data_IF_810679545090
#
_entry.id   IF_810679545090
#
_cell.length_a   1.000
_cell.length_b   1.000
_cell.length_c   1.000
_cell.angle_alpha   90.00
_cell.angle_beta   90.00
_cell.angle_gamma   90.00
#
_symmetry.space_group_name_H-M   'P 1'
#
loop_
_entity.id
_entity.type
_entity.pdbx_description
1 polymer ?
#
# COMPACT_ATOMS: atom_id res chain seq x y z
N UNK A 1 7.55 -33.56 3.88
CA UNK A 1 8.44 -32.47 3.12
C UNK A 1 9.66 -32.37 3.31
N UNK A 2 10.28 -31.82 2.31
CA UNK A 2 11.73 -32.00 1.65
C UNK A 2 12.04 -30.38 1.71
N UNK A 3 13.27 -30.48 2.33
CA UNK A 3 14.20 -29.19 2.78
C UNK A 3 15.77 -29.17 1.90
N UNK A 4 15.98 -28.21 1.78
CA UNK A 4 17.58 -27.77 1.21
C UNK A 4 18.36 -26.72 2.04
N UNK A 5 19.54 -26.70 2.39
CA UNK A 5 19.63 -25.37 3.17
C UNK A 5 21.45 -25.14 2.31
N UNK A 6 21.64 -23.96 2.94
CA UNK A 6 23.03 -23.90 2.25
C UNK A 6 23.83 -23.31 3.30
N UNK A 7 23.80 -24.22 5.03
CA UNK A 7 24.58 -24.37 6.24
C UNK A 7 25.81 -24.93 5.69
N UNK A 8 25.83 -25.80 4.74
CA UNK A 8 26.70 -27.10 4.53
C UNK A 8 27.68 -26.00 3.63
N UNK A 9 27.30 -24.66 2.71
CA UNK A 9 28.60 -23.72 2.54
C UNK A 9 29.01 -23.10 3.35
N UNK A 10 28.06 -22.06 4.16
CA UNK A 10 28.32 -21.39 5.59
C UNK A 10 27.87 -21.85 6.42
N UNK A 11 28.56 -21.71 8.14
CA UNK A 11 28.55 -22.17 9.18
C UNK A 11 27.27 -20.61 9.58
N UNK A 12 27.17 -19.57 8.90
CA UNK A 12 26.15 -18.34 9.13
C UNK A 12 25.10 -18.75 8.34
N UNK A 13 24.93 -19.68 7.23
CA UNK A 13 23.82 -19.79 5.96
C UNK A 13 22.54 -19.83 7.25
N UNK A 14 21.93 -19.36 6.91
CA UNK A 14 20.21 -18.85 7.14
C UNK A 14 19.43 -19.40 6.02
N UNK A 15 19.68 -19.65 4.74
CA UNK A 15 18.42 -19.80 4.03
C UNK A 15 18.21 -20.95 3.92
N UNK A 16 16.99 -21.42 4.14
CA UNK A 16 16.33 -22.68 3.92
C UNK A 16 14.82 -22.50 2.92
N UNK A 17 15.01 -23.91 1.85
CA UNK A 17 14.06 -23.90 1.08
C UNK A 17 13.72 -25.45 1.55
N UNK A 18 12.14 -25.37 1.68
CA UNK A 18 11.50 -26.18 2.50
C UNK A 18 10.23 -26.36 1.28
N UNK A 19 9.80 -27.54 0.63
CA UNK A 19 8.44 -27.64 0.22
C UNK A 19 8.19 -29.50 -0.10
N UNK A 20 6.75 -29.47 -0.02
CA UNK A 20 6.34 -31.00 -0.02
C UNK A 20 6.25 -31.13 -1.47
N UNK A 21 6.96 -33.08 -1.41
CA UNK A 21 7.18 -33.83 -2.80
C UNK A 21 5.86 -33.99 -3.57
N UNK A 22 4.99 -34.08 -2.56
CA UNK A 22 3.55 -34.50 -3.60
C UNK A 22 3.15 -33.15 -3.99
N UNK A 23 3.55 -31.83 -4.42
CA UNK A 23 2.88 -31.07 -4.68
C UNK A 23 4.11 -30.21 -6.23
N UNK A 24 4.98 -30.20 -5.30
CA UNK A 24 6.43 -29.31 -6.19
C UNK A 24 7.54 -30.28 -6.39
N UNK A 25 8.48 -29.99 -7.29
CA UNK A 25 9.95 -31.24 -6.93
C UNK A 25 10.62 -29.45 -7.33
N UNK A 26 11.27 -29.76 -6.31
CA UNK A 26 12.90 -28.80 -6.11
C UNK A 26 14.00 -29.20 -6.34
N UNK A 27 14.56 -29.44 -7.58
CA UNK A 27 15.87 -29.79 -7.83
C UNK A 27 17.05 -28.68 -7.93
N UNK A 28 17.90 -28.67 -6.90
CA UNK A 28 18.73 -27.75 -6.78
C UNK A 28 19.90 -28.00 -8.15
N UNK A 29 20.32 -27.05 -8.40
CA UNK A 29 21.24 -26.55 -9.66
C UNK A 29 22.97 -26.40 -9.13
N UNK A 30 22.64 -25.19 -7.92
CA UNK A 30 23.78 -24.67 -7.28
C UNK A 30 23.44 -24.02 -5.81
N UNK A 31 24.71 -24.37 -4.61
CA UNK A 31 24.22 -23.61 -3.76
C UNK A 31 25.75 -22.93 -3.40
N UNK A 32 25.51 -21.83 -2.83
CA UNK A 32 26.61 -20.84 -2.25
C UNK A 32 26.30 -20.33 -0.70
N UNK A 33 27.34 -19.47 -0.55
CA UNK A 33 27.05 -19.14 1.22
C UNK A 33 25.53 -17.98 1.14
N UNK A 34 25.40 -17.26 -0.21
CA UNK A 34 24.55 -16.64 -0.32
C UNK A 34 23.22 -16.86 -1.13
N UNK A 35 23.33 -17.45 -1.52
CA UNK A 35 22.01 -18.52 -2.27
C UNK A 35 22.02 -19.95 -2.46
N UNK A 36 20.61 -20.19 -2.84
CA UNK A 36 20.32 -21.64 -3.39
C UNK A 36 19.89 -21.55 -4.66
N UNK A 37 20.30 -22.09 -6.03
CA UNK A 37 19.70 -21.53 -7.59
C UNK A 37 19.41 -23.34 -7.26
N UNK A 38 17.72 -23.64 -7.84
CA UNK A 38 17.35 -24.80 -8.40
C UNK A 38 15.87 -24.16 -9.13
N UNK A 39 15.88 -25.54 -9.95
CA UNK A 39 14.23 -25.53 -10.93
C UNK A 39 13.53 -26.06 -10.01
N UNK A 40 12.12 -25.28 -10.47
CA UNK A 40 10.79 -25.59 -9.67
C UNK A 40 10.51 -26.54 -10.99
N UNK A 41 9.74 -27.40 -10.48
CA UNK A 41 9.03 -28.37 -11.22
C UNK A 41 7.51 -28.61 -10.79
N UNK A 42 6.44 -28.39 -11.12
CA UNK A 42 5.54 -27.92 -10.43
C UNK A 42 4.64 -29.22 -10.86
N UNK A 43 4.37 -30.40 -10.52
CA UNK A 43 3.62 -31.59 -11.28
C UNK A 43 1.91 -31.32 -11.45
N UNK A 44 1.60 -29.94 -10.86
CA UNK A 44 0.39 -29.65 -11.29
C UNK A 44 0.01 -28.06 -11.46
N UNK A 45 0.42 -27.64 -11.94
CA UNK A 45 0.05 -26.01 -12.38
C UNK A 45 -1.48 -25.92 -11.85
N UNK A 46 -1.92 -25.59 -10.91
CA UNK A 46 -3.55 -25.92 -10.49
C UNK A 46 -3.93 -24.26 -11.09
N UNK A 47 -4.71 -24.34 -12.04
CA UNK A 47 -5.46 -23.20 -12.46
C UNK A 47 -6.94 -23.42 -11.38
N UNK A 48 -7.18 -22.65 -10.67
CA UNK A 48 -8.17 -22.32 -9.89
C UNK A 48 -9.45 -21.92 -11.19
N UNK A 49 -10.45 -23.18 -11.93
CA UNK A 49 -11.96 -23.02 -11.86
C UNK A 49 -12.26 -23.00 -10.79
N UNK A 50 -13.19 -22.09 -10.33
CA UNK A 50 -13.78 -21.60 -8.71
C UNK A 50 -15.17 -22.74 -9.35
N UNK A 51 -15.14 -23.68 -9.02
CA UNK A 51 -16.12 -24.86 -9.16
C UNK A 51 -16.88 -24.59 -7.75
N UNK A 52 -18.53 -24.72 -8.25
CA UNK A 52 -19.22 -25.37 -6.95
C UNK A 52 -18.85 -26.40 -6.50
N UNK A 53 -18.48 -27.77 -6.80
CA UNK A 53 -18.52 -28.98 -6.58
C UNK A 53 -16.71 -29.27 -6.80
N UNK A 54 -16.35 -30.33 -5.53
CA UNK A 54 -15.35 -31.06 -4.97
C UNK A 54 -13.66 -31.63 -5.75
N UNK A 55 -13.93 -31.35 -7.13
CA UNK A 55 -13.24 -31.77 -8.20
C UNK A 55 -12.70 -30.55 -8.56
N UNK A 56 -11.51 -30.71 -8.88
CA UNK A 56 -10.28 -29.87 -9.37
C UNK A 56 -10.15 -30.64 -10.64
N UNK A 57 -10.45 -29.83 -12.15
CA UNK A 57 -10.42 -30.26 -13.01
C UNK A 57 -9.33 -29.19 -13.52
N UNK A 58 -8.02 -29.43 -13.75
CA UNK A 58 -7.02 -28.94 -14.84
C UNK A 58 -6.81 -29.58 -16.30
N UNK A 59 -7.14 -28.64 -17.08
CA UNK A 59 -6.64 -29.16 -18.75
C UNK A 59 -5.50 -28.64 -19.44
N UNK A 60 -5.09 -29.36 -20.39
CA UNK A 60 -4.42 -28.75 -21.07
C UNK A 60 -4.36 -27.24 -22.11
N UNK A 61 -5.65 -27.61 -22.41
CA UNK A 61 -5.76 -26.02 -23.29
C UNK A 61 -6.17 -24.89 -21.71
N UNK A 62 -6.33 -25.20 -20.41
CA UNK A 62 -6.05 -24.11 -19.45
C UNK A 62 -5.52 -23.52 -19.31
N UNK A 63 -4.14 -24.45 -18.86
CA UNK A 63 -3.36 -23.90 -19.12
C UNK A 63 -2.57 -23.00 -20.40
N UNK A 64 -2.67 -23.55 -21.47
CA UNK A 64 -2.42 -22.96 -22.77
C UNK A 64 -3.01 -21.34 -22.37
N UNK A 65 -4.31 -21.13 -22.42
CA UNK A 65 -4.97 -20.22 -22.17
C UNK A 65 -4.64 -19.20 -21.44
N UNK A 66 -4.06 -19.69 -19.59
CA UNK A 66 -3.15 -18.96 -19.03
C UNK A 66 -1.71 -18.37 -19.45
N UNK A 67 -0.92 -19.15 -20.24
CA UNK A 67 0.18 -19.03 -20.83
C UNK A 67 0.04 -17.69 -21.87
N UNK A 68 -1.47 -17.74 -22.71
CA UNK A 68 -1.54 -16.42 -23.30
C UNK A 68 -2.30 -15.87 -22.95
N UNK A 69 -2.74 -15.84 -21.41
CA UNK A 69 -2.94 -14.31 -20.60
C UNK A 69 -2.18 -13.49 -20.32
N UNK A 70 -0.73 -14.80 -19.84
CA UNK A 70 0.35 -14.40 -19.41
C UNK A 70 1.27 -13.25 -20.49
N UNK A 71 1.53 -13.82 -21.40
CA UNK A 71 1.96 -13.60 -23.21
C UNK A 71 1.29 -12.10 -23.25
N UNK A 72 0.23 -12.35 -23.90
CA UNK A 72 -0.46 -10.63 -23.89
C UNK A 72 -0.97 -9.97 -23.11
N UNK A 73 -0.06 -9.77 -21.77
CA UNK A 73 -0.20 -8.98 -20.37
C UNK A 73 -1.21 -8.41 -20.16
N UNK A 74 -2.48 -9.46 -20.18
CA UNK A 74 -3.84 -8.88 -19.52
C UNK A 74 -4.17 -9.52 -18.42
N UNK A 75 -5.23 -8.98 -17.43
CA UNK A 75 -5.28 -9.12 -16.37
C UNK A 75 -6.83 -9.47 -15.95
N UNK A 76 -7.32 -9.75 -15.07
CA UNK A 76 -8.66 -9.57 -15.01
C UNK A 76 -8.95 -8.34 -14.54
N UNK A 77 -10.22 -7.46 -15.14
CA UNK A 77 -11.01 -6.68 -14.39
C UNK A 77 -11.41 -6.83 -13.33
N UNK A 78 -11.31 -6.27 -12.36
CA UNK A 78 -12.29 -6.08 -11.07
C UNK A 78 -13.66 -6.74 -11.21
N UNK A 79 -14.40 -7.37 -11.01
CA UNK A 79 -15.70 -8.07 -10.83
C UNK A 79 -16.18 -8.09 -9.46
N UNK A 80 -17.89 -7.98 -10.12
CA UNK A 80 -19.12 -7.24 -8.89
C UNK A 80 -20.29 -8.19 -9.42
N UNK A 81 -20.89 -8.50 -8.10
CA UNK A 81 -22.49 -9.19 -8.78
C UNK A 81 -22.29 -10.81 -8.64
N UNK A 82 -23.19 -11.58 -9.92
CA UNK A 82 -23.14 -12.92 -10.04
C UNK A 82 -21.00 -13.39 -10.26
N UNK A 83 -20.67 -14.23 -8.76
CA UNK A 83 -19.43 -15.04 -8.66
C UNK A 83 -19.48 -16.25 -9.80
N UNK A 84 -20.14 -16.94 -10.07
CA UNK A 84 -20.58 -18.14 -10.87
C UNK A 84 -21.70 -17.62 -12.48
N UNK A 85 -20.51 -17.56 -13.25
CA UNK A 85 -21.30 -16.72 -14.47
C UNK A 85 -21.35 -17.74 -15.54
N UNK A 86 -21.62 -18.78 -15.05
CA UNK A 86 -22.33 -20.25 -15.90
C UNK A 86 -23.09 -21.40 -15.12
N UNK A 87 -24.10 -21.94 -15.43
CA UNK A 87 -24.60 -22.73 -14.73
C UNK A 87 -25.27 -24.01 -15.96
N UNK A 88 -25.15 -25.08 -15.21
CA UNK A 88 -25.69 -26.44 -16.43
C UNK A 88 -26.91 -26.32 -16.11
N UNK A 89 -27.77 -25.44 -15.13
CA UNK A 89 -29.53 -26.04 -15.16
C UNK A 89 -30.09 -26.92 -14.54
N UNK A 90 -28.83 -28.07 -14.29
CA UNK A 90 -29.62 -28.89 -13.47
C UNK A 90 -30.07 -28.65 -12.00
N UNK A 91 -30.56 -29.67 -11.87
CA UNK A 91 -31.49 -29.55 -9.95
C UNK A 91 -30.61 -30.79 -9.21
N UNK A 92 -29.86 -30.50 -7.66
CA UNK A 92 -29.76 -31.76 -6.38
C UNK A 92 -28.47 -31.60 -6.80
N UNK A 93 -27.55 -32.42 -6.29
CA UNK A 93 -26.38 -32.87 -6.13
C UNK A 93 -25.14 -32.65 -8.21
N UNK A 94 -26.21 -32.80 -9.01
CA UNK A 94 -25.95 -32.54 -10.49
C UNK A 94 -25.96 -31.09 -10.59
N UNK A 95 -25.98 -29.94 -10.16
CA UNK A 95 -26.01 -28.74 -9.73
C UNK A 95 -24.38 -28.28 -10.30
N UNK A 96 -24.48 -27.74 -11.21
CA UNK A 96 -22.57 -27.72 -11.37
C UNK A 96 -22.82 -25.81 -12.02
N UNK A 97 -22.57 -25.09 -11.36
CA UNK A 97 -21.79 -23.74 -11.33
C UNK A 97 -20.71 -23.40 -11.79
N UNK A 98 -19.82 -23.09 -12.68
CA UNK A 98 -18.17 -22.28 -13.35
C UNK A 98 -19.06 -20.72 -13.24
N UNK A 99 -16.98 -20.42 -13.03
CA UNK A 99 -16.62 -19.27 -13.21
C UNK A 99 -16.16 -19.63 -15.01
N UNK A 100 -16.82 -19.06 -16.16
CA UNK A 100 -16.19 -19.24 -17.15
C UNK A 100 -15.82 -17.62 -18.37
N UNK A 101 -16.58 -16.97 -17.61
CA UNK A 101 -16.64 -15.34 -18.36
C UNK A 101 -15.68 -14.56 -17.79
N UNK A 102 -14.97 -13.97 -18.56
CA UNK A 102 -13.68 -12.77 -17.81
C UNK A 102 -13.90 -11.99 -18.52
N UNK A 103 -14.21 -10.78 -18.14
CA UNK A 103 -13.50 -9.14 -18.56
C UNK A 103 -11.82 -9.00 -18.07
N UNK A 104 -11.81 -9.08 -19.43
CA UNK A 104 -9.93 -9.01 -18.99
C UNK A 104 -8.79 -7.59 -20.23
N UNK A 105 -8.51 -6.88 -19.62
CA UNK A 105 -7.67 -5.55 -19.63
C UNK A 105 -6.39 -5.51 -19.90
N UNK A 106 -5.66 -5.05 -20.43
CA UNK A 106 -4.60 -4.75 -20.79
C UNK A 106 -3.96 -3.33 -20.09
N UNK A 107 -3.08 -3.41 -19.87
CA UNK A 107 -1.76 -2.12 -19.89
C UNK A 107 -2.43 -0.93 -19.67
N UNK A 108 -3.06 -0.29 -21.09
CA UNK A 108 -3.81 0.77 -21.75
C UNK A 108 -5.07 1.04 -21.30
N UNK A 109 -6.17 -0.38 -20.79
CA UNK A 109 -7.14 -0.31 -20.29
C UNK A 109 -6.83 0.20 -18.79
N UNK A 110 -5.97 -0.13 -18.09
CA UNK A 110 -6.15 0.26 -16.64
C UNK A 110 -5.08 1.73 -16.67
N UNK A 111 -5.42 2.34 -17.89
CA UNK A 111 -4.25 3.52 -18.05
C UNK A 111 -5.32 4.44 -17.72
N UNK A 112 -6.28 4.53 -18.75
CA UNK A 112 -7.31 5.18 -19.35
C UNK A 112 -8.99 4.96 -18.65
N UNK A 113 -8.88 3.96 -17.94
CA UNK A 113 -9.95 3.30 -17.49
C UNK A 113 -9.77 2.46 -16.09
N UNK A 114 -8.98 2.77 -15.25
CA UNK A 114 -8.77 2.32 -13.75
C UNK A 114 -9.49 2.29 -13.05
N UNK A 115 -10.80 2.75 -13.03
CA UNK A 115 -12.07 3.00 -11.91
C UNK A 115 -13.07 2.09 -12.70
N UNK A 116 -12.81 1.64 -13.94
CA UNK A 116 -13.91 0.69 -14.48
C UNK A 116 -13.83 -0.86 -13.99
N UNK A 117 -15.36 -1.28 -13.21
CA UNK A 117 -15.40 -2.94 -13.18
C UNK A 117 -15.96 -3.33 -14.16
N UNK A 118 -16.43 -4.95 -13.99
CA UNK A 118 -16.97 -5.43 -15.06
C UNK A 118 -18.39 -5.94 -13.63
N UNK A 119 -19.37 -5.73 -13.97
CA UNK A 119 -20.47 -6.58 -13.18
C UNK A 119 -21.45 -7.69 -14.03
N UNK A 120 -21.45 -8.69 -13.27
CA UNK A 120 -22.20 -10.05 -13.52
C UNK A 120 -23.56 -9.70 -13.22
N UNK A 121 -24.58 -9.92 -14.17
CA UNK A 121 -25.54 -9.63 -13.96
C UNK A 121 -26.25 -10.71 -13.35
N UNK A 122 -27.71 -10.77 -13.07
CA UNK A 122 -28.44 -12.11 -12.76
C UNK A 122 -28.32 -12.70 -14.43
N UNK A 123 -28.63 -14.33 -14.00
CA UNK A 123 -28.58 -14.65 -15.88
C UNK A 123 -30.03 -14.74 -16.69
N UNK A 124 -30.35 -14.56 -15.33
CA UNK A 124 -31.97 -14.18 -16.10
C UNK A 124 -32.88 -16.10 -16.93
N UNK A 125 -33.00 -15.78 -18.16
CA UNK A 125 -33.60 -17.37 -18.94
C UNK A 125 -32.43 -17.84 -19.62
N UNK A 126 -30.87 -17.00 -19.66
CA UNK A 126 -29.92 -17.83 -19.91
C UNK A 126 -29.06 -18.51 -18.76
N UNK A 127 -28.09 -19.41 -19.35
CA UNK A 127 -27.25 -20.45 -18.83
C UNK A 127 -25.65 -19.30 -18.26
N UNK A 128 -25.98 -18.40 -19.09
CA UNK A 128 -24.97 -17.86 -18.91
C UNK A 128 -25.07 -16.41 -18.01
N UNK A 129 -24.36 -15.22 -17.37
CA UNK A 129 -24.40 -14.00 -16.92
C UNK A 129 -24.08 -13.20 -17.76
N UNK A 130 -24.67 -12.21 -17.91
CA UNK A 130 -24.07 -10.94 -19.07
C UNK A 130 -23.12 -10.21 -18.12
N UNK A 131 -21.97 -9.73 -18.94
CA UNK A 131 -21.11 -9.08 -18.18
C UNK A 131 -21.44 -7.27 -18.72
N UNK A 132 -21.36 -6.63 -17.74
CA UNK A 132 -22.06 -5.39 -17.84
C UNK A 132 -20.58 -4.29 -17.35
N UNK A 133 -19.65 -3.64 -18.30
CA UNK A 133 -19.09 -2.84 -18.38
C UNK A 133 -19.46 -1.23 -18.64
N UNK A 134 -19.58 -0.70 -17.54
CA UNK A 134 -19.73 0.87 -17.49
C UNK A 134 -18.64 1.85 -17.89
N UNK A 135 -18.80 2.56 -18.85
CA UNK A 135 -17.76 3.18 -19.82
C UNK A 135 -17.79 4.68 -18.83
N UNK A 136 -18.60 5.26 -18.04
CA UNK A 136 -19.05 6.21 -17.62
C UNK A 136 -17.82 6.30 -16.17
N UNK A 137 -17.43 7.41 -16.34
CA UNK A 137 -16.18 7.52 -15.18
C UNK A 137 -17.05 7.89 -13.94
N UNK A 138 -17.12 7.31 -12.77
CA UNK A 138 -17.88 8.18 -11.68
C UNK A 138 -16.94 9.32 -11.16
N UNK A 139 -17.72 10.22 -10.98
CA UNK A 139 -16.92 11.28 -10.29
C UNK A 139 -16.76 11.56 -8.67
N UNK A 140 -15.15 11.36 -8.81
CA UNK A 140 -14.89 11.10 -7.24
C UNK A 140 -14.98 12.41 -6.57
N UNK A 141 -16.15 12.68 -5.92
CA UNK A 141 -16.20 14.20 -5.07
C UNK A 141 -15.39 14.13 -4.10
N UNK A 142 -14.94 14.61 -3.69
CA UNK A 142 -13.42 15.15 -3.11
C UNK A 142 -12.27 15.30 -2.89
N UNK A 143 -11.79 15.86 -2.04
CA UNK A 143 -10.12 16.24 -2.40
C UNK A 143 -8.94 15.17 -1.85
N UNK A 144 -7.81 14.53 -2.43
CA UNK A 144 -7.36 13.89 -2.03
C UNK A 144 -6.75 14.18 -0.66
N UNK A 145 -6.34 13.47 0.41
CA UNK A 145 -6.26 13.58 1.90
C UNK A 145 -4.51 14.08 1.62
N UNK A 146 -4.02 14.80 2.59
CA UNK A 146 -2.70 15.41 2.64
C UNK A 146 -1.70 14.16 2.79
N UNK A 147 -0.79 13.56 2.05
CA UNK A 147 0.47 12.57 2.56
C UNK A 147 1.74 13.26 2.07
N UNK A 148 2.37 12.84 3.38
CA UNK A 148 4.12 13.74 3.06
C UNK A 148 4.48 12.69 2.24
N UNK A 149 5.22 12.89 1.26
CA UNK A 149 6.00 12.27 0.35
C UNK A 149 7.68 12.85 0.63
N UNK A 150 8.62 11.38 0.94
CA UNK A 150 9.76 11.64 1.26
C UNK A 150 10.74 12.44 1.01
N UNK A 151 10.83 12.94 -0.81
CA UNK A 151 11.28 13.59 -1.47
C UNK A 151 11.06 14.88 -0.66
N UNK A 152 10.55 15.23 -0.79
CA UNK A 152 10.49 16.85 -0.04
C UNK A 152 11.78 17.35 0.83
N UNK A 153 12.03 15.89 1.75
CA UNK A 153 13.70 16.18 2.72
C UNK A 153 14.68 16.45 1.50
N UNK A 154 14.52 16.26 0.84
CA UNK A 154 15.77 16.22 -0.29
C UNK A 154 15.96 17.70 -0.87
N UNK A 155 15.39 18.45 -0.51
CA UNK A 155 14.69 20.09 -1.08
C UNK A 155 15.54 20.79 0.21
N UNK A 156 16.41 22.13 -0.50
CA UNK A 156 17.08 22.53 0.39
C UNK A 156 16.04 23.57 1.47
N UNK A 157 14.81 23.82 0.98
CA UNK A 157 14.21 24.66 2.00
C UNK A 157 13.33 24.00 2.50
N UNK A 158 13.39 22.45 2.20
CA UNK A 158 12.13 21.95 3.22
C UNK A 158 12.60 22.05 5.13
N UNK A 159 13.48 22.35 5.75
CA UNK A 159 13.74 22.60 7.06
C UNK A 159 13.80 24.17 7.15
N UNK A 160 14.00 24.61 6.37
CA UNK A 160 13.50 26.13 6.71
C UNK A 160 12.04 26.40 6.50
N UNK A 161 10.93 25.96 5.72
CA UNK A 161 9.32 25.73 5.67
C UNK A 161 9.63 25.25 7.08
N UNK A 162 9.74 24.12 7.61
CA UNK A 162 9.51 23.48 9.16
C UNK A 162 9.54 24.30 10.68
N UNK A 163 11.27 25.09 10.49
CA UNK A 163 11.44 26.60 11.46
C UNK A 163 10.16 27.42 11.17
N UNK A 164 9.81 27.51 9.88
CA UNK A 164 9.17 28.82 10.00
C UNK A 164 7.79 28.75 10.62
N UNK A 165 7.48 27.82 10.62
CA UNK A 165 6.25 27.12 11.37
C UNK A 165 6.37 26.96 13.10
N UNK A 166 7.67 26.86 13.51
CA UNK A 166 8.25 26.47 14.64
C UNK A 166 8.50 27.75 16.09
N UNK A 167 6.85 29.03 15.20
CA UNK A 167 6.96 30.00 16.39
C UNK A 167 6.28 29.16 17.71
N UNK A 168 5.63 29.96 18.75
CA UNK A 168 5.27 30.02 19.80
C UNK A 168 3.98 30.39 19.20
N UNK A 169 3.31 29.29 20.00
CA UNK A 169 1.45 28.43 19.69
C UNK A 169 1.05 28.34 21.07
N UNK A 170 -0.23 28.89 21.38
CA UNK A 170 -0.80 28.84 22.63
C UNK A 170 -1.57 27.41 22.78
N UNK A 171 -1.68 27.02 23.76
CA UNK A 171 -2.32 25.83 23.87
C UNK A 171 -1.30 24.58 24.73
N UNK A 172 -1.86 23.56 25.19
CA UNK A 172 -1.53 21.88 25.82
C UNK A 172 -0.23 22.14 24.68
N UNK A 173 0.85 21.21 24.96
CA UNK A 173 2.67 20.86 23.97
C UNK A 173 1.62 20.27 22.99
N UNK A 174 0.66 18.80 23.27
CA UNK A 174 0.80 17.78 22.22
C UNK A 174 -0.40 19.41 21.13
N UNK A 175 -1.19 19.97 21.50
CA UNK A 175 -2.05 20.92 20.58
C UNK A 175 -1.16 21.92 19.65
N UNK A 176 -0.53 22.45 20.34
CA UNK A 176 0.62 23.39 19.51
C UNK A 176 1.47 22.32 18.80
N UNK A 177 1.65 21.09 18.88
CA UNK A 177 2.30 20.09 17.71
C UNK A 177 1.34 19.77 16.59
N UNK A 178 0.30 19.17 17.05
CA UNK A 178 -0.99 19.69 15.91
C UNK A 178 -1.85 20.33 15.48
N UNK A 179 -1.33 21.79 15.57
CA UNK A 179 -1.50 23.41 15.17
C UNK A 179 -0.40 23.43 13.79
N UNK A 180 1.09 23.28 14.71
CA UNK A 180 2.35 23.43 13.37
C UNK A 180 2.37 22.30 12.26
N UNK A 181 2.19 21.18 12.52
CA UNK A 181 1.93 19.92 11.69
C UNK A 181 0.78 20.46 10.68
N UNK A 182 -0.24 21.21 11.26
CA UNK A 182 -1.98 21.71 10.16
C UNK A 182 -0.87 22.88 9.16
N UNK A 183 -0.32 23.66 9.85
CA UNK A 183 0.06 25.17 9.60
C UNK A 183 1.39 24.50 8.12
N UNK A 184 1.89 23.33 8.20
CA UNK A 184 3.12 23.31 7.48
C UNK A 184 2.33 22.57 6.51
N UNK A 185 1.17 22.09 6.49
CA UNK A 185 0.78 21.38 4.76
C UNK A 185 0.55 22.09 3.86
N UNK A 186 0.06 23.60 3.72
CA UNK A 186 -0.30 24.10 2.78
C UNK A 186 0.90 24.76 2.63
N UNK A 187 1.85 25.02 3.29
CA UNK A 187 3.74 25.05 2.80
C UNK A 187 4.15 23.89 2.13
N UNK A 188 3.93 22.66 2.06
CA UNK A 188 4.32 21.70 1.87
C UNK A 188 3.92 21.35 0.65
N UNK A 189 2.16 21.40 0.46
CA UNK A 189 1.41 21.63 -0.54
C UNK A 189 2.09 22.64 -2.07
N UNK A 190 2.01 23.91 -1.21
CA UNK A 190 3.10 24.39 -2.66
C UNK A 190 4.16 24.55 -3.01
N UNK A 191 5.64 23.86 -1.93
CA UNK A 191 6.71 23.27 -2.25
C UNK A 191 6.26 22.09 -3.35
N UNK A 192 5.29 21.66 -3.58
CA UNK A 192 5.02 20.26 -4.22
C UNK A 192 4.61 20.74 -5.79
N UNK A 193 3.34 21.99 -5.50
CA UNK A 193 3.61 22.46 -7.09
C UNK A 193 4.09 23.15 -7.66
N UNK A 194 5.61 24.02 -6.82
CA UNK A 194 6.24 24.58 -7.74
C UNK A 194 7.81 24.03 -7.77
N UNK A 195 7.90 22.42 -7.53
CA UNK A 195 9.18 21.64 -7.63
C UNK A 195 8.86 20.45 -8.09
N UNK A 196 7.77 19.88 -7.19
CA UNK A 196 7.43 18.24 -7.71
C UNK A 196 6.27 17.65 -8.44
N UNK A 197 5.95 19.01 -9.60
CA UNK A 197 4.33 18.87 -9.75
C UNK A 197 3.70 17.51 -10.53
N UNK A 198 5.09 17.38 -11.67
CA UNK A 198 5.81 16.62 -12.63
C UNK A 198 7.55 15.86 -12.82
N UNK A 199 7.22 15.04 -11.85
CA UNK A 199 8.97 14.41 -11.81
C UNK A 199 9.10 14.12 -13.63
N UNK A 200 8.04 13.48 -13.94
CA UNK A 200 8.38 12.62 -15.14
C UNK A 200 8.40 13.67 -16.47
N UNK A 201 7.32 14.73 -16.71
CA UNK A 201 7.81 15.46 -17.62
C UNK A 201 8.80 16.32 -17.43
N UNK A 202 9.69 16.54 -15.95
CA UNK A 202 11.47 17.14 -16.31
C UNK A 202 12.34 16.49 -16.71
N UNK A 203 11.98 14.82 -16.42
CA UNK A 203 13.24 14.00 -16.79
C UNK A 203 12.80 13.72 -18.11
N UNK A 204 11.74 14.12 -19.00
CA UNK A 204 11.20 13.66 -20.36
C UNK A 204 11.90 14.97 -21.21
N UNK A 205 12.19 16.35 -20.31
CA UNK A 205 12.53 17.67 -20.86
C UNK A 205 14.12 17.40 -20.75
N UNK A 206 14.38 16.80 -19.78
CA UNK A 206 15.49 17.00 -19.78
C UNK A 206 16.76 15.91 -20.66
N UNK A 207 16.19 14.86 -21.37
CA UNK A 207 16.16 13.87 -21.87
C UNK A 207 16.19 13.99 -23.13
N UNK A 208 15.34 14.94 -23.81
CA UNK A 208 15.70 15.70 -24.76
C UNK A 208 15.95 16.68 -25.16
N UNK A 209 16.41 17.39 -23.84
CA UNK A 209 17.51 18.30 -24.45
C UNK A 209 19.41 17.76 -24.26
N UNK A 210 19.66 16.88 -23.51
CA UNK A 210 20.31 15.88 -23.39
C UNK A 210 20.30 15.07 -25.62
N UNK A 211 19.64 14.77 -25.50
CA UNK A 211 19.98 14.19 -27.23
C UNK A 211 20.08 15.52 -28.26
N UNK A 212 19.57 16.82 -27.75
CA UNK A 212 19.83 18.15 -28.61
C UNK A 212 21.57 18.24 -28.10
N UNK A 213 21.61 18.22 -27.49
CA UNK A 213 23.13 18.77 -26.89
C UNK A 213 23.75 17.65 -27.49
N UNK A 214 23.60 16.12 -27.38
CA UNK A 214 24.29 15.14 -27.99
C UNK A 214 24.94 15.45 -29.69
N UNK A 215 23.60 15.81 -30.16
CA UNK A 215 23.58 15.90 -31.72
C UNK A 215 24.44 17.08 -31.87
N UNK A 216 23.88 17.96 -31.57
CA UNK A 216 25.19 19.53 -31.56
C UNK A 216 26.80 18.67 -31.07
N UNK A 217 26.74 18.32 -30.62
CA UNK A 217 27.88 18.37 -30.53
C UNK A 217 29.20 16.79 -31.40
N UNK A 218 27.83 15.99 -32.31
CA UNK A 218 28.31 14.90 -33.53
C UNK A 218 29.06 16.04 -34.57
N UNK A 219 28.45 17.25 -34.26
CA UNK A 219 28.57 18.43 -35.72
C UNK A 219 30.34 18.64 -34.80
N UNK A 220 30.31 19.19 -33.92
CA UNK A 220 31.66 19.72 -33.19
C UNK A 220 32.16 19.39 -32.33
N UNK A 221 32.99 18.09 -32.01
CA UNK A 221 33.14 17.04 -30.88
C UNK A 221 34.58 17.79 -29.98
N UNK A 222 35.03 18.73 -30.33
CA UNK A 222 35.70 19.98 -29.56
C UNK A 222 35.51 21.22 -28.82
N UNK A 223 33.93 21.15 -29.04
CA UNK A 223 33.39 22.42 -28.69
C UNK A 223 33.73 21.95 -26.80
N UNK A 224 34.17 23.05 -26.20
CA UNK A 224 34.29 22.59 -24.51
C UNK A 224 33.15 23.12 -23.99
N UNK A 225 32.76 24.06 -24.41
CA UNK A 225 31.51 24.59 -23.90
C UNK A 225 29.92 23.63 -23.86
N UNK A 226 30.11 23.12 -24.86
CA UNK A 226 28.93 22.25 -25.23
C UNK A 226 28.82 20.80 -24.33
N UNK A 227 30.32 20.47 -24.23
CA UNK A 227 30.67 19.06 -23.37
C UNK A 227 30.42 19.29 -22.20
N UNK A 228 30.83 21.06 -21.58
CA UNK A 228 30.57 21.43 -19.90
C UNK A 228 28.96 21.27 -19.79
N UNK A 229 28.47 21.73 -21.04
CA UNK A 229 26.59 21.54 -20.76
C UNK A 229 25.97 20.65 -20.94
N UNK A 230 26.77 19.48 -21.73
CA UNK A 230 26.14 17.84 -21.63
C UNK A 230 26.41 17.17 -20.07
N UNK A 231 27.19 17.73 -19.59
CA UNK A 231 27.62 16.96 -17.58
C UNK A 231 26.56 17.73 -17.49
N UNK A 232 26.42 19.06 -17.52
CA UNK A 232 25.35 19.71 -16.60
C UNK A 232 24.30 19.38 -16.71
N UNK A 233 23.74 18.98 -17.78
CA UNK A 233 21.99 18.45 -18.48
C UNK A 233 22.70 16.63 -17.63
N UNK A 234 23.40 16.26 -17.78
CA UNK A 234 23.27 14.95 -17.41
C UNK A 234 23.39 14.88 -15.77
N UNK A 235 23.88 15.70 -15.32
CA UNK A 235 23.82 15.53 -13.63
C UNK A 235 22.71 15.68 -12.86
N UNK A 236 22.06 17.18 -13.81
CA UNK A 236 20.44 17.45 -13.25
C UNK A 236 19.60 16.06 -14.01
N UNK A 237 19.86 15.40 -14.84
CA UNK A 237 18.77 14.51 -15.13
C UNK A 237 18.68 12.93 -14.04
N UNK A 238 20.30 12.83 -14.23
CA UNK A 238 20.52 12.01 -12.86
C UNK A 238 19.60 12.46 -11.50
N UNK A 239 19.84 13.39 -11.22
CA UNK A 239 18.97 13.74 -9.69
C UNK A 239 17.33 13.88 -10.24
N UNK A 240 17.13 14.51 -11.15
CA UNK A 240 15.69 14.62 -11.46
C UNK A 240 14.98 12.76 -11.78
N UNK A 241 15.56 11.97 -11.96
CA UNK A 241 15.34 10.62 -12.36
C UNK A 241 15.47 9.98 -10.71
N UNK A 242 16.63 10.05 -9.93
CA UNK A 242 16.25 9.73 -8.47
C UNK A 242 15.34 10.09 -7.68
N UNK A 243 14.37 11.82 -8.01
CA UNK A 243 13.38 12.00 -7.71
C UNK A 243 12.23 11.70 -8.12
N UNK A 244 12.02 11.50 -9.23
CA UNK A 244 11.00 10.80 -10.03
C UNK A 244 10.49 9.28 -9.44
N UNK A 245 11.89 8.59 -9.49
CA UNK A 245 11.67 7.14 -9.15
C UNK A 245 11.45 6.98 -7.02
N UNK A 246 12.42 7.67 -6.70
CA UNK A 246 11.81 7.74 -5.19
C UNK A 246 10.69 8.18 -4.77
N UNK A 247 10.37 9.08 -5.82
CA UNK A 247 8.54 9.54 -5.93
C UNK A 247 7.35 7.99 -6.20
N UNK A 248 7.85 7.31 -6.77
CA UNK A 248 7.12 6.55 -7.78
C UNK A 248 7.04 5.44 -6.51
N UNK A 249 8.20 5.01 -6.14
CA UNK A 249 8.74 4.04 -4.95
C UNK A 249 7.23 3.61 -4.13
N UNK A 250 7.79 5.20 -3.80
CA UNK A 250 6.54 5.49 -2.64
C UNK A 250 4.97 5.42 -2.30
N UNK A 251 4.72 5.95 -3.84
CA UNK A 251 3.49 5.36 -3.94
C UNK A 251 2.77 4.13 -4.32
N UNK A 252 4.02 3.23 -4.94
CA UNK A 252 3.56 1.88 -5.66
C UNK A 252 3.97 0.68 -4.08
N UNK A 253 4.48 1.59 -3.15
CA UNK A 253 4.49 0.81 -1.71
C UNK A 253 5.06 -0.58 -1.98
N UNK A 254 6.31 -0.49 -2.94
CA UNK A 254 6.76 -2.11 -3.31
C UNK A 254 8.01 -2.37 -2.42
N UNK A 255 8.45 -3.45 -1.91
CA UNK A 255 9.00 -3.23 -0.45
C UNK A 255 10.39 -4.33 -0.84
N UNK A 256 10.44 -5.13 -1.96
CA UNK A 256 11.01 -5.66 -1.96
C UNK A 256 12.26 -5.88 -2.95
N UNK A 257 11.74 -4.72 -3.89
CA UNK A 257 13.17 -4.02 -5.09
C UNK A 257 14.37 -3.06 -3.95
N UNK A 258 15.08 -4.64 -4.03
CA UNK A 258 16.50 -4.22 -3.34
C UNK A 258 17.52 -4.11 -4.07
N UNK A 259 17.61 -4.32 -5.16
CA UNK A 259 18.68 -4.20 -6.88
C UNK A 259 17.77 -4.14 -8.11
N UNK A 260 18.61 -2.60 -7.76
CA UNK A 260 19.31 -2.05 -8.99
C UNK A 260 19.00 -2.12 -10.35
N UNK A 261 17.23 -1.50 -10.77
CA UNK A 261 17.32 -1.18 -12.11
C UNK A 261 15.47 0.07 -11.49
N UNK A 262 16.28 0.96 -12.34
CA UNK A 262 15.33 2.39 -12.35
C UNK A 262 14.63 2.42 -13.35
N UNK A 263 13.72 1.37 -13.02
CA UNK A 263 12.28 1.14 -13.67
C UNK A 263 11.44 2.21 -13.12
N UNK A 264 11.25 3.34 -13.48
CA UNK A 264 9.99 4.02 -13.53
C UNK A 264 8.89 3.76 -14.12
N UNK A 265 8.90 3.01 -15.16
CA UNK A 265 7.47 2.30 -16.04
C UNK A 265 7.25 1.41 -14.89
N UNK A 266 7.76 0.15 -14.60
CA UNK A 266 7.11 -0.87 -13.63
C UNK A 266 6.66 0.20 -12.55
N UNK A 267 7.12 0.78 -11.57
CA UNK A 267 6.49 1.40 -10.64
C UNK A 267 4.82 2.11 -10.78
N UNK A 268 4.93 2.84 -11.82
CA UNK A 268 3.80 3.47 -12.64
C UNK A 268 3.21 2.26 -12.99
N UNK A 269 3.22 0.94 -13.68
CA UNK A 269 2.10 0.02 -13.93
C UNK A 269 1.71 -0.49 -12.70
N UNK A 270 2.65 -0.71 -11.19
CA UNK A 270 2.16 -1.19 -10.41
C UNK A 270 1.10 -0.25 -9.11
N UNK A 271 1.24 1.36 -9.56
CA UNK A 271 0.60 2.26 -8.94
C UNK A 271 -0.82 2.06 -9.53
N UNK A 272 -0.98 1.84 -10.82
CA UNK A 272 -2.42 1.81 -11.75
C UNK A 272 -3.19 0.45 -11.73
N UNK A 273 -2.98 -0.31 -11.70
CA UNK A 273 -3.33 -1.56 -11.03
C UNK A 273 -3.88 -1.38 -9.86
N UNK A 274 -3.03 -1.35 -8.70
CA UNK A 274 -3.34 -1.11 -7.42
C UNK A 274 -4.50 0.12 -6.97
N UNK A 275 -4.65 0.99 -7.83
CA UNK A 275 -5.41 2.04 -7.63
C UNK A 275 -6.74 1.11 -8.02
N UNK A 276 -6.67 0.54 -9.47
CA UNK A 276 -8.05 0.21 -10.25
C UNK A 276 -8.56 -0.95 -9.17
N UNK A 277 -7.40 -2.17 -8.48
CA UNK A 277 -7.90 -2.84 -7.48
C UNK A 277 -8.44 -2.55 -6.21
N UNK A 278 -8.24 -1.30 -5.46
CA UNK A 278 -8.54 -0.79 -4.62
C UNK A 278 -9.45 0.03 -3.99
N UNK A 279 -9.90 0.45 -5.76
CA UNK A 279 -11.32 1.49 -6.07
C UNK A 279 -12.65 0.82 -5.16
N UNK A 280 -13.50 1.13 -4.24
CA UNK A 280 -14.51 0.21 -4.32
C UNK A 280 -15.55 1.00 -4.59
N UNK A 281 -16.13 0.75 -5.55
CA UNK A 281 -17.09 1.47 -6.48
C UNK A 281 -18.47 1.57 -5.56
N UNK A 282 -18.99 -0.43 -5.72
CA UNK A 282 -20.33 -0.58 -4.97
C UNK A 282 -20.07 -1.84 -4.04
N UNK A 283 -20.87 -1.78 -3.08
CA UNK A 283 -21.15 -3.26 -1.84
C UNK A 283 -22.17 -3.58 -2.18
N UNK A 284 -22.19 -4.99 -2.22
CA UNK A 284 -23.85 -5.81 -1.69
C UNK A 284 -23.94 -5.19 -0.10
N UNK A 285 -25.07 -4.66 0.01
CA UNK A 285 -25.80 -4.54 1.36
C UNK A 285 -26.47 -5.83 2.18
N UNK A 286 -26.66 -6.28 3.39
CA UNK A 286 -27.50 -7.14 4.37
C UNK A 286 -28.73 -7.19 3.37
N UNK A 287 -29.41 -6.31 3.10
CA UNK A 287 -30.86 -6.18 2.08
C UNK A 287 -30.91 -7.16 1.23
N UNK A 288 -29.38 -7.30 0.59
CA UNK A 288 -29.52 -7.98 -0.56
C UNK A 288 -29.61 -6.66 -1.98
N UNK A 289 -29.52 -5.50 -1.56
CA UNK A 289 -29.42 -4.41 -2.94
C UNK A 289 -27.73 -3.83 -3.04
N UNK A 290 -27.56 -3.62 -4.27
CA UNK A 290 -26.26 -2.96 -4.24
C UNK A 290 -26.27 -1.44 -4.42
N UNK A 291 -25.11 -1.01 -3.60
CA UNK A 291 -24.91 0.92 -3.30
C UNK A 291 -24.76 1.50 -4.77
N UNK A 292 -25.70 2.35 -4.89
CA UNK A 292 -25.62 2.93 -5.91
C UNK A 292 -24.52 4.15 -6.49
N UNK A 293 -23.91 4.88 -4.92
CA UNK A 293 -22.92 5.77 -5.34
C UNK A 293 -22.06 5.76 -4.17
N UNK A 294 -21.03 6.40 -4.47
CA UNK A 294 -19.55 6.30 -3.39
C UNK A 294 -20.53 6.66 -1.74
N UNK A 295 -21.05 8.07 -1.35
CA UNK A 295 -21.70 8.41 -0.47
C UNK A 295 -22.68 7.34 0.18
N UNK A 296 -23.18 6.71 -0.38
CA UNK A 296 -23.88 5.13 0.47
C UNK A 296 -22.98 3.97 0.53
N UNK A 297 -21.57 3.95 -0.18
CA UNK A 297 -20.46 2.68 0.34
C UNK A 297 -19.79 3.49 1.58
N UNK A 298 -19.73 4.99 1.69
CA UNK A 298 -19.09 5.46 3.08
C UNK A 298 -19.90 5.06 4.16
N UNK A 299 -21.09 5.63 4.09
CA UNK A 299 -22.31 5.61 5.21
C UNK A 299 -22.25 4.04 5.31
N UNK A 300 -22.64 2.91 4.48
CA UNK A 300 -23.13 1.13 4.76
C UNK A 300 -21.12 0.97 5.50
N UNK A 301 -20.06 1.12 5.14
CA UNK A 301 -19.16 0.92 5.95
C UNK A 301 -19.17 1.46 7.05
N UNK A 302 -19.46 2.63 7.39
CA UNK A 302 -19.05 3.40 9.18
C UNK A 302 -20.55 2.74 9.65
N UNK A 303 -21.52 2.27 9.25
CA UNK A 303 -22.32 1.29 9.95
C UNK A 303 -22.20 -0.04 10.54
N UNK A 304 -21.54 -0.92 9.07
CA UNK A 304 -21.04 -2.02 9.65
C UNK A 304 -19.85 -1.89 10.55
N UNK A 305 -19.16 -0.94 10.38
CA UNK A 305 -17.94 -1.34 11.25
C UNK A 305 -18.25 -0.53 12.80
N UNK A 306 -18.97 0.20 12.91
CA UNK A 306 -19.86 0.53 13.92
C UNK A 306 -20.07 -0.12 14.59
N UNK A 307 -21.00 -0.80 14.18
CA UNK A 307 -22.07 -2.53 14.85
C UNK A 307 -20.72 -3.19 15.21
N UNK A 308 -20.15 -3.43 14.71
CA UNK A 308 -18.77 -4.71 15.02
C UNK A 308 -17.83 -3.84 16.30
N UNK A 309 -17.46 -3.12 15.86
CA UNK A 309 -16.53 -2.40 17.07
C UNK A 309 -17.47 -1.62 18.42
N UNK A 310 -18.46 -1.71 18.30
CA UNK A 310 -19.53 -1.26 19.27
C UNK A 310 -19.10 -2.61 20.26
N UNK A 311 -18.54 -2.54 21.19
CA UNK A 311 -18.22 -3.38 22.63
C UNK A 311 -19.63 -3.52 22.71
N UNK A 312 -20.20 -4.82 23.43
CA UNK A 312 -21.88 -5.14 23.96
C UNK A 312 -21.21 -4.73 25.65
N UNK A 313 -21.93 -4.00 25.83
CA UNK A 313 -21.54 -3.51 27.56
C UNK A 313 -21.53 -4.65 28.61
N UNK A 314 -20.21 -5.01 28.43
CA UNK A 314 -19.57 -5.98 29.22
C UNK A 314 -19.26 -5.63 30.45
N UNK A 315 -20.00 -4.80 31.70
CA UNK A 315 -20.06 -5.12 32.89
C UNK A 315 -20.30 -6.70 33.46
N UNK A 316 -19.53 -7.30 33.45
CA UNK A 316 -18.84 -8.62 34.04
C UNK A 316 -18.22 -7.91 35.16
N UNK A 317 -18.87 -7.74 36.27
CA UNK A 317 -17.88 -8.25 37.64
C UNK A 317 -16.68 -9.36 37.31
N UNK A 318 -15.73 -9.23 36.40
CA UNK A 318 -14.55 -9.76 36.42
C UNK A 318 -13.95 -9.99 37.98
N UNK A 319 -13.86 -11.18 38.30
CA UNK A 319 -13.32 -11.60 39.79
C UNK A 319 -11.91 -12.11 39.71
N UNK A 320 -10.75 -10.66 39.73
CA UNK A 320 -9.49 -11.11 39.18
C UNK A 320 -9.12 -11.81 40.39
N UNK A 321 -9.28 -12.34 41.38
CA UNK A 321 -9.09 -12.79 42.88
C UNK A 321 -8.11 -14.26 42.29
N UNK A 322 -8.56 -14.75 40.59
CA UNK A 322 -8.23 -15.85 40.54
C UNK A 322 -6.78 -15.86 39.49
N UNK A 323 -6.26 -14.97 39.00
CA UNK A 323 -4.90 -14.78 38.79
C UNK A 323 -3.68 -14.68 39.79
N UNK A 324 -3.37 -15.95 39.83
CA UNK A 324 -2.39 -16.11 41.24
C UNK A 324 -0.83 -15.18 40.90
N UNK A 325 -0.90 -14.64 40.59
CA UNK A 325 0.21 -13.78 40.33
C UNK A 325 0.48 -12.25 40.01
N UNK A 326 0.17 -11.68 41.03
CA UNK A 326 0.00 -9.97 40.98
C UNK A 326 1.30 -9.44 40.50
N UNK A 327 1.43 -8.46 39.61
CA UNK A 327 2.48 -7.62 39.55
C UNK A 327 3.91 -7.57 40.94
N UNK A 328 4.49 -7.52 41.03
CA UNK A 328 5.32 -7.40 42.03
C UNK A 328 5.72 -6.01 42.19
N UNK A 329 6.00 -5.60 43.31
CA UNK A 329 6.35 -3.60 43.80
C UNK A 329 7.19 -3.85 43.03
N UNK A 330 9.10 -4.70 42.57
CA UNK A 330 9.50 -3.89 41.64
C UNK A 330 8.72 -3.19 40.13
N UNK A 331 8.09 -4.19 39.89
CA UNK A 331 7.12 -4.00 38.46
C UNK A 331 6.13 -2.77 38.68
N UNK A 332 6.07 -2.47 40.34
CA UNK A 332 5.38 -1.54 40.34
C UNK A 332 5.87 0.21 40.16
N UNK A 333 6.70 -0.23 40.99
CA UNK A 333 7.92 1.06 40.97
C UNK A 333 8.26 1.19 39.63
N UNK A 334 8.24 0.18 38.45
CA UNK A 334 9.27 0.42 36.99
C UNK A 334 8.06 1.24 36.41
N UNK A 335 6.60 0.27 36.51
CA UNK A 335 5.48 1.19 35.35
C UNK A 335 5.02 2.48 35.76
N UNK A 336 5.18 2.82 37.23
CA UNK A 336 4.74 4.21 37.69
C UNK A 336 6.15 5.59 37.65
N UNK A 337 7.12 4.89 37.02
CA UNK A 337 8.06 6.16 36.87
C UNK A 337 7.57 7.10 35.76
N UNK A 338 8.30 8.33 35.64
CA UNK A 338 8.41 9.11 34.86
C UNK A 338 8.98 8.24 33.43
N UNK A 339 8.20 8.48 32.03
CA UNK A 339 8.67 8.00 30.94
C UNK A 339 10.01 9.29 30.16
N UNK A 340 11.21 9.11 30.11
CA UNK A 340 12.07 9.25 29.77
C UNK A 340 12.34 9.56 28.08
N UNK A 341 13.23 10.78 28.16
CA UNK A 341 13.51 10.83 26.85
C UNK A 341 14.01 10.10 25.56
N UNK A 342 14.74 9.15 26.30
CA UNK A 342 15.44 8.26 25.61
C UNK A 342 14.47 6.91 25.10
N UNK A 343 13.60 6.53 26.22
CA UNK A 343 11.82 5.57 25.82
C UNK A 343 11.12 6.31 24.96
N UNK A 344 11.05 7.43 24.80
CA UNK A 344 9.93 8.16 23.83
C UNK A 344 11.01 7.81 22.23
N UNK A 345 12.18 8.49 22.54
CA UNK A 345 13.28 8.42 21.03
C UNK A 345 13.00 6.78 20.68
N UNK A 346 13.57 5.83 21.19
CA UNK A 346 13.40 4.39 21.52
C UNK A 346 12.12 4.23 20.48
N UNK A 347 11.27 4.62 21.15
CA UNK A 347 9.80 4.08 20.85
C UNK A 347 9.38 4.55 19.57
N UNK A 348 10.04 5.73 19.50
CA UNK A 348 9.58 6.77 18.15
C UNK A 348 10.60 5.80 16.77
N UNK A 349 11.75 5.47 17.00
CA UNK A 349 12.42 5.06 16.12
C UNK A 349 12.14 3.12 15.85
N UNK A 350 11.48 2.60 17.18
CA UNK A 350 11.35 1.24 16.74
C UNK A 350 10.19 0.90 15.75
N UNK A 351 9.58 2.28 15.46
CA UNK A 351 8.13 1.69 14.32
C UNK A 351 8.88 2.08 12.83
N UNK A 352 8.10 1.34 11.71
CA UNK A 352 8.46 1.13 10.54
C UNK A 352 7.92 2.60 10.08
N UNK A 353 9.33 3.40 9.84
CA UNK A 353 8.99 4.85 9.29
C UNK A 353 8.25 5.17 7.46
N UNK A 354 8.15 3.80 6.89
CA UNK A 354 7.71 3.92 6.05
C UNK A 354 6.45 3.54 5.82
N UNK A 355 5.19 2.96 6.72
CA UNK A 355 4.11 2.87 6.86
C UNK A 355 3.46 3.84 6.65
N UNK A 356 2.00 3.53 5.95
CA UNK A 356 1.06 4.40 5.81
C UNK A 356 0.57 5.58 7.03
N UNK A 357 0.79 7.18 6.75
CA UNK A 357 0.72 8.31 7.68
C UNK A 357 -1.11 7.70 8.24
N UNK A 358 -1.37 8.24 9.43
CA UNK A 358 -2.33 8.73 9.62
C UNK A 358 -3.18 9.88 8.65
N UNK A 359 -4.54 10.14 9.55
CA UNK A 359 -5.48 11.50 9.07
C UNK A 359 -4.06 13.15 9.09
N UNK A 360 -3.44 12.90 9.67
CA UNK A 360 -2.31 13.85 10.00
C UNK A 360 -1.43 14.58 8.31
N UNK A 361 -1.39 12.96 7.63
CA UNK A 361 -0.95 12.66 6.61
C UNK A 361 1.05 12.21 6.86
N UNK A 362 1.25 12.92 8.30
CA UNK A 362 2.89 13.02 8.13
C UNK A 362 3.43 11.21 8.35
N UNK A 363 4.11 10.87 7.86
CA UNK A 363 5.04 9.41 7.79
C UNK A 363 5.94 9.58 9.42
N UNK A 364 6.80 8.36 9.65
CA UNK A 364 7.78 8.43 10.38
C UNK A 364 9.24 8.77 10.11
N UNK A 365 8.98 8.98 8.89
CA UNK A 365 10.15 9.35 7.70
C UNK A 365 10.05 11.24 8.07
N UNK A 366 9.08 11.74 7.95
CA UNK A 366 8.97 13.41 7.94
C UNK A 366 9.54 13.52 9.70
N UNK A 367 9.14 12.85 10.68
CA UNK A 367 9.67 12.95 12.20
C UNK A 367 11.77 12.87 11.82
N UNK A 368 11.76 11.73 11.38
CA UNK A 368 13.54 11.85 11.07
C UNK A 368 13.89 12.44 10.35
N UNK A 369 13.46 13.14 9.51
CA UNK A 369 14.10 14.11 8.52
C UNK A 369 13.83 15.42 8.99
N UNK A 370 13.43 15.68 9.97
CA UNK A 370 12.72 17.15 10.66
C UNK A 370 13.17 17.08 12.20
N UNK A 371 13.65 15.94 12.36
CA UNK A 371 14.27 15.53 13.96
C UNK A 371 14.62 16.89 14.64
N UNK A 372 15.97 17.42 14.15
CA UNK A 372 16.80 18.49 14.53
C UNK A 372 15.84 19.46 14.87
N UNK A 373 14.62 20.26 14.22
CA UNK A 373 13.75 20.62 14.40
C UNK A 373 12.52 20.57 15.01
N UNK A 374 12.35 19.94 14.98
CA UNK A 374 10.51 18.76 15.60
C UNK A 374 11.16 18.29 17.20
N UNK A 375 12.08 17.33 16.98
CA UNK A 375 11.87 16.74 18.40
C UNK A 375 11.59 17.21 19.31
N UNK A 376 12.13 18.03 20.06
CA UNK A 376 11.98 18.79 21.22
C UNK A 376 10.44 18.77 21.65
N UNK A 377 10.01 19.65 20.75
CA UNK A 377 8.66 19.78 20.84
C UNK A 377 7.54 18.53 20.45
N UNK A 378 8.15 17.26 19.87
CA UNK A 378 7.35 15.85 20.15
C UNK A 378 7.57 15.28 21.27
N UNK A 379 8.89 15.17 22.08
CA UNK A 379 9.16 14.66 23.19
C UNK A 379 8.34 15.66 24.33
N UNK A 380 8.12 16.62 24.65
CA UNK A 380 7.35 17.41 24.93
C UNK A 380 6.09 17.19 25.37
N UNK A 381 5.16 17.17 24.20
CA UNK A 381 4.66 16.93 23.85
C UNK A 381 3.88 15.25 24.39
N UNK A 382 4.56 14.58 24.00
CA UNK A 382 4.77 12.99 24.28
C UNK A 382 4.40 12.48 26.10
N UNK A 383 5.86 13.13 26.49
CA UNK A 383 5.73 13.74 28.40
C UNK A 383 4.49 14.02 28.56
N UNK A 384 3.54 15.32 28.39
CA UNK A 384 2.67 16.20 28.70
C UNK A 384 1.33 15.27 28.55
N UNK A 385 1.30 14.01 27.70
CA UNK A 385 0.33 13.43 27.74
C UNK A 385 0.34 12.24 28.71
N UNK A 386 1.54 11.82 29.21
CA UNK A 386 1.21 10.64 30.46
C UNK A 386 1.65 11.95 31.50
N UNK A 387 1.25 12.92 31.73
CA UNK A 387 0.99 14.26 33.01
C UNK A 387 -0.39 14.42 32.97
N UNK A 388 -0.85 14.83 32.19
CA UNK A 388 -2.18 15.37 31.77
C UNK A 388 -3.18 14.00 31.52
N UNK A 389 -2.99 13.05 31.19
CA UNK A 389 -3.76 11.74 30.98
C UNK A 389 -4.94 12.47 29.52
N UNK A 390 -5.06 13.37 29.09
CA UNK A 390 -5.36 14.05 27.74
C UNK A 390 -4.64 13.81 26.77
N UNK A 391 -5.70 13.48 25.64
CA UNK A 391 -5.55 12.77 24.23
C UNK A 391 -6.05 13.69 23.38
N UNK A 392 -5.66 14.66 22.55
CA UNK A 392 -6.40 15.55 21.56
C UNK A 392 -7.29 14.52 20.66
N UNK A 393 -8.20 15.13 20.40
CA UNK A 393 -9.42 13.88 19.73
C UNK A 393 -8.80 13.98 17.99
N UNK A 394 -7.77 14.90 17.51
CA UNK A 394 -7.31 14.94 16.41
C UNK A 394 -5.94 13.57 16.19
N UNK A 395 -5.48 13.67 17.25
CA UNK A 395 -4.36 12.65 17.49
C UNK A 395 -4.68 10.95 17.94
N UNK A 396 -6.21 10.74 18.17
CA UNK A 396 -6.94 9.44 17.80
C UNK A 396 -7.58 9.19 16.84
N UNK A 397 -7.51 10.61 16.27
CA UNK A 397 -8.55 10.27 15.00
C UNK A 397 -7.74 9.43 14.05
N UNK A 398 -8.43 8.03 12.92
CA UNK A 398 -7.85 7.28 12.38
C UNK A 398 -8.34 6.90 10.94
N UNK A 399 -7.83 6.68 9.33
CA UNK A 399 -8.20 6.30 8.24
C UNK A 399 -8.86 4.47 9.03
N UNK A 400 -9.55 4.40 8.11
CA UNK A 400 -10.06 3.45 8.45
C UNK A 400 -9.75 3.04 6.42
N UNK A 401 -8.83 2.23 6.10
CA UNK A 401 -8.60 1.63 5.35
C UNK A 401 -9.16 0.27 5.21
N UNK A 402 -9.61 -0.32 3.95
CA UNK A 402 -10.04 -1.85 3.69
C UNK A 402 -9.48 -2.23 2.57
N UNK A 403 -8.93 -3.68 2.68
CA UNK A 403 -8.52 -4.07 2.14
C UNK A 403 -8.92 -5.16 1.75
N UNK A 404 -8.92 -5.66 0.41
CA UNK A 404 -9.78 -6.74 -0.37
C UNK A 404 -8.92 -8.16 0.13
N UNK A 405 -9.96 -8.98 1.27
CA UNK A 405 -9.44 -10.90 1.06
C UNK A 405 -9.07 -11.47 0.29
N UNK A 406 -10.17 -10.93 -1.02
CA UNK A 406 -9.74 -12.18 -1.57
C UNK A 406 -9.98 -11.18 -3.25
N UNK A 407 -10.10 -12.05 -4.44
CA UNK A 407 -9.71 -11.06 -5.99
C UNK A 407 -11.12 -10.16 -6.14
N UNK A 408 -12.28 -10.88 -5.73
CA UNK A 408 -13.60 -10.00 -6.51
C UNK A 408 -14.48 -10.11 -4.79
N UNK A 409 -13.93 -8.72 -3.78
CA UNK A 409 -15.27 -9.13 -3.02
C UNK A 409 -16.13 -8.05 -3.16
N UNK A 410 -17.21 -8.72 -2.57
CA UNK A 410 -18.47 -7.95 -2.74
C UNK A 410 -19.23 -7.08 -1.68
N UNK A 411 -19.18 -7.85 -0.46
CA UNK A 411 -19.75 -7.28 0.87
C UNK A 411 -18.85 -6.81 1.75
N UNK A 412 -19.44 -6.85 2.55
CA UNK A 412 -18.00 -5.74 3.79
C UNK A 412 -17.12 -6.64 4.75
N UNK A 413 -17.51 -7.93 4.34
CA UNK A 413 -16.99 -8.85 5.55
C UNK A 413 -16.11 -9.02 4.46
N UNK A 414 -15.86 -9.51 3.09
CA UNK A 414 -14.55 -9.59 2.21
C UNK A 414 -13.51 -8.51 2.32
N UNK A 415 -13.69 -7.98 3.05
CA UNK A 415 -12.65 -6.57 3.32
C UNK A 415 -11.90 -7.12 5.23
N UNK A 416 -10.82 -7.00 4.94
CA UNK A 416 -9.91 -6.62 6.48
C UNK A 416 -9.84 -4.70 6.39
N UNK A 417 -10.70 -4.35 7.68
CA UNK A 417 -10.24 -2.87 8.27
C UNK A 417 -8.58 -3.27 8.85
N UNK A 418 -8.32 -2.09 8.32
CA UNK A 418 -6.77 -1.72 9.05
C UNK A 418 -7.06 -0.13 9.58
N UNK A 419 -6.66 -0.07 10.46
CA UNK A 419 -6.90 0.87 11.17
C UNK A 419 -5.21 2.25 10.73
N UNK A 420 -5.53 2.94 9.92
CA UNK A 420 -4.38 3.71 9.41
C UNK A 420 -3.93 5.29 10.54
N UNK A 421 -3.45 4.96 12.07
CA UNK A 421 -3.40 5.91 13.11
C UNK A 421 -2.11 6.77 12.80
N UNK A 422 -2.47 8.32 13.70
CA UNK A 422 -1.09 9.02 13.26
C UNK A 422 -0.10 8.49 14.07
N UNK A 423 1.14 8.70 13.36
CA UNK A 423 2.61 7.90 13.91
C UNK A 423 2.95 8.59 15.69
N UNK A 424 2.43 9.96 15.83
CA UNK A 424 2.85 10.47 16.65
C UNK A 424 1.59 9.19 18.32
N UNK A 425 0.47 8.90 17.96
CA UNK A 425 -0.50 8.04 18.30
C UNK A 425 0.23 6.56 18.60
N UNK A 426 0.43 5.87 17.47
CA UNK A 426 1.39 4.65 17.61
C UNK A 426 2.27 4.76 18.82
N UNK A 427 3.17 6.12 18.99
CA UNK A 427 4.11 6.49 19.65
C UNK A 427 3.93 6.30 21.21
N UNK A 428 2.51 6.55 21.39
CA UNK A 428 2.27 7.15 22.85
C UNK A 428 1.09 5.27 23.40
N UNK A 429 0.81 4.47 22.65
CA UNK A 429 0.08 3.52 22.72
C UNK A 429 1.61 2.21 22.75
#
# INVERSE_FOLDING_TARGET
WSTVTNHCHSLIGRIWVIWNPGVVQFTVIDISSQAIHGTLTFDKTVVFVEHSGNRLVSSKAMEEFEHCIRKCEIEDLRQTGQFFTWNNKRTGAEAIAKKIDRALGNWWWFKEFSDIQAEFLPPGISDHSPCFLPLQRPSIRGGRPFKYLNVWASHQSFLGLVRDVQRQLEGSPMEVVGKKLRLLKPLLKELHNRSFKDPSTVCTNLMKELCAQQAALDVDPSNVEARNREQQILEDYHKASRVEEAFLKQKARVQWLKLGDSNSAYFHRVVKVRQARNTIDRILKEDGQWTQNQEEVANECVRYYSNILQEPDRMGRYNFKRFGEGITEAQKQSMGRDVTDKEIEDALWSQNLDKAPGPDGYSGRFFKDAWSVVGKDVILAIKSFFVSERLPRSYNATILCLIPKSNSPSELKDFRPIACCNFLYKTIS
#
